data_IF_927115230475
#
_entry.id   IF_927115230475
#
_cell.length_a   1.000
_cell.length_b   1.000
_cell.length_c   1.000
_cell.angle_alpha   90.00
_cell.angle_beta   90.00
_cell.angle_gamma   90.00
#
_symmetry.space_group_name_H-M   'P 1'
#
loop_
_entity.id
_entity.type
_entity.pdbx_description
1 polymer ?
#
# COMPACT_ATOMS: atom_id res chain seq x y z
N UNK A 1 28.11 0.21 3.65
CA UNK A 1 27.98 0.36 2.25
C UNK A 1 27.26 1.71 1.86
N UNK A 2 27.62 2.86 1.21
CA UNK A 2 27.50 3.98 1.22
C UNK A 2 26.08 4.53 0.44
N UNK A 3 25.48 5.35 1.52
CA UNK A 3 24.38 5.83 1.20
C UNK A 3 23.66 6.18 -0.19
N UNK A 4 24.97 6.72 -0.89
CA UNK A 4 24.77 7.09 -2.31
C UNK A 4 25.11 6.04 -3.23
N UNK A 5 25.49 4.91 -2.84
CA UNK A 5 25.54 3.65 -3.76
C UNK A 5 24.39 3.22 -4.12
N UNK A 6 23.21 3.17 -2.58
CA UNK A 6 21.99 2.15 -2.54
C UNK A 6 21.12 3.74 -3.62
N UNK A 7 21.25 4.86 -3.09
CA UNK A 7 20.73 5.48 -3.92
C UNK A 7 20.35 5.16 -5.50
N UNK A 8 22.04 5.60 -6.35
CA UNK A 8 22.15 5.28 -7.28
C UNK A 8 22.38 4.01 -8.09
N UNK A 9 22.35 2.76 -7.36
CA UNK A 9 21.85 1.53 -7.82
C UNK A 9 20.12 1.68 -8.13
N UNK A 10 19.52 2.46 -6.82
CA UNK A 10 18.27 2.24 -7.07
C UNK A 10 17.42 3.00 -8.27
N UNK A 11 18.19 4.24 -8.15
CA UNK A 11 17.96 4.66 -9.47
C UNK A 11 18.20 4.43 -11.27
N UNK A 12 19.26 3.71 -11.16
CA UNK A 12 19.67 2.67 -11.84
C UNK A 12 18.53 1.44 -12.06
N UNK A 13 18.41 0.75 -11.58
CA UNK A 13 16.87 -0.33 -11.85
C UNK A 13 15.68 0.24 -11.63
N UNK A 14 15.31 1.72 -11.53
CA UNK A 14 14.09 2.25 -11.77
C UNK A 14 14.23 3.16 -13.32
N UNK A 15 15.24 3.41 -13.89
CA UNK A 15 15.16 3.36 -15.33
C UNK A 15 15.38 2.61 -16.11
N UNK A 16 15.98 1.80 -15.76
CA UNK A 16 16.08 0.16 -16.80
C UNK A 16 14.89 -0.33 -16.48
N UNK A 17 13.93 -0.68 -15.65
CA UNK A 17 12.50 -0.96 -15.57
C UNK A 17 11.90 0.33 -16.16
N UNK A 18 11.88 1.41 -15.90
CA UNK A 18 10.92 2.36 -17.09
C UNK A 18 11.19 1.98 -18.59
N UNK A 19 12.60 1.87 -19.03
CA UNK A 19 12.48 1.39 -19.98
C UNK A 19 12.42 0.47 -20.88
N UNK A 20 12.24 -0.61 -20.09
CA UNK A 20 11.75 -2.35 -20.03
C UNK A 20 9.92 -2.13 -20.16
N UNK A 21 9.61 -1.32 -19.58
CA UNK A 21 7.79 -0.82 -19.18
C UNK A 21 7.54 -0.10 -20.30
N UNK A 22 8.35 0.54 -21.29
CA UNK A 22 8.37 1.78 -22.50
C UNK A 22 8.40 1.24 -23.84
N UNK A 23 9.80 0.46 -23.92
CA UNK A 23 10.07 0.03 -25.23
C UNK A 23 9.16 -0.80 -26.08
N UNK A 24 8.00 -1.18 -25.97
CA UNK A 24 7.07 -2.03 -26.24
C UNK A 24 6.11 -0.92 -26.88
N UNK A 25 6.12 0.16 -26.04
CA UNK A 25 4.60 1.21 -26.43
C UNK A 25 5.15 2.35 -27.39
N UNK A 26 3.82 1.93 -28.34
CA UNK A 26 3.40 3.00 -28.77
C UNK A 26 2.64 4.38 -28.35
N UNK A 27 3.40 4.98 -28.58
CA UNK A 27 3.34 6.87 -27.81
C UNK A 27 1.94 7.68 -28.91
N UNK A 28 1.81 6.97 -29.50
CA UNK A 28 0.70 7.69 -30.56
C UNK A 28 -0.60 6.49 -30.25
N UNK A 29 -0.35 5.67 -30.27
CA UNK A 29 -1.63 4.97 -30.02
C UNK A 29 -1.64 4.93 -28.27
N UNK A 30 -1.11 5.01 -27.25
CA UNK A 30 -1.00 5.31 -25.92
C UNK A 30 -2.13 6.35 -26.00
N UNK A 31 -1.72 7.56 -26.70
CA UNK A 31 -1.92 8.96 -26.63
C UNK A 31 -3.95 9.28 -27.32
N UNK A 32 -4.16 8.08 -27.88
CA UNK A 32 -5.51 7.81 -28.61
C UNK A 32 -5.98 6.97 -27.77
N UNK A 33 -5.71 6.37 -26.72
CA UNK A 33 -6.39 5.48 -26.16
C UNK A 33 -6.75 5.90 -24.82
N UNK A 34 -6.01 6.86 -24.33
CA UNK A 34 -5.90 8.27 -22.53
C UNK A 34 -7.23 9.15 -23.11
N UNK A 35 -7.12 9.07 -24.43
CA UNK A 35 -8.29 10.29 -24.90
C UNK A 35 -9.93 9.88 -25.08
N UNK A 36 -10.02 8.29 -25.29
CA UNK A 36 -11.10 7.52 -25.16
C UNK A 36 -11.56 7.37 -24.16
N UNK A 37 -10.87 7.25 -22.86
CA UNK A 37 -11.15 7.02 -21.75
C UNK A 37 -12.37 7.43 -21.16
N UNK A 38 -13.67 6.50 -20.59
CA UNK A 38 -14.85 7.04 -20.42
C UNK A 38 -14.91 7.43 -18.79
N UNK A 39 -15.12 8.64 -19.11
CA UNK A 39 -14.97 9.45 -17.58
C UNK A 39 -15.56 8.50 -16.37
N UNK A 40 -17.14 8.15 -16.58
CA UNK A 40 -17.67 7.26 -15.82
C UNK A 40 -16.86 6.46 -15.06
N UNK A 41 -15.83 5.54 -15.65
CA UNK A 41 -15.28 4.34 -14.93
C UNK A 41 -14.14 5.18 -14.20
N UNK A 42 -13.88 6.29 -14.83
CA UNK A 42 -12.86 7.08 -14.27
C UNK A 42 -13.26 7.26 -12.88
N UNK A 43 -14.34 8.41 -12.60
CA UNK A 43 -15.01 8.96 -11.44
C UNK A 43 -15.39 7.80 -10.55
N UNK A 44 -15.85 6.18 -10.86
CA UNK A 44 -16.09 5.30 -10.20
C UNK A 44 -15.00 4.58 -9.90
N UNK A 45 -13.81 4.54 -10.03
CA UNK A 45 -12.58 4.11 -9.89
C UNK A 45 -11.90 5.22 -8.90
N UNK A 46 -12.47 6.72 -8.70
CA UNK A 46 -12.14 7.41 -7.78
C UNK A 46 -12.61 7.55 -6.62
N UNK A 47 -14.32 7.29 -6.64
CA UNK A 47 -15.07 6.90 -5.60
C UNK A 47 -14.86 5.55 -4.41
N UNK A 48 -14.53 4.58 -5.45
CA UNK A 48 -14.34 3.07 -4.65
C UNK A 48 -12.86 3.70 -4.30
N UNK A 49 -11.86 4.41 -4.18
CA UNK A 49 -10.61 4.99 -3.97
C UNK A 49 -10.64 5.21 -2.67
N UNK A 50 -11.71 6.61 -2.48
CA UNK A 50 -12.09 7.08 -1.53
C UNK A 50 -12.96 6.37 -0.10
N UNK A 51 -13.47 6.00 -0.46
CA UNK A 51 -14.34 4.85 0.21
C UNK A 51 -13.39 3.93 0.62
N UNK A 52 -12.76 3.31 -0.06
CA UNK A 52 -11.99 2.69 0.34
C UNK A 52 -10.98 2.75 1.58
N UNK A 53 -10.17 4.47 1.64
CA UNK A 53 -9.57 4.89 2.41
C UNK A 53 -10.76 4.81 3.71
N UNK A 54 -11.94 5.56 3.48
CA UNK A 54 -12.35 5.92 4.52
C UNK A 54 -13.15 4.44 5.36
N UNK A 55 -13.15 3.26 4.81
CA UNK A 55 -13.15 2.14 5.88
C UNK A 55 -11.71 1.73 6.58
N UNK A 56 -10.41 2.26 5.84
CA UNK A 56 -8.97 2.15 6.39
C UNK A 56 -9.18 3.15 7.62
N UNK A 57 -10.03 4.27 7.62
CA UNK A 57 -9.93 4.87 8.68
C UNK A 57 -10.79 4.73 9.63
N UNK A 58 -11.78 4.09 9.54
CA UNK A 58 -13.17 3.25 10.34
C UNK A 58 -12.12 2.31 11.07
N UNK A 59 -11.34 1.63 9.89
CA UNK A 59 -11.17 0.39 10.88
C UNK A 59 -9.53 0.70 12.20
N UNK A 60 -8.79 1.73 11.81
CA UNK A 60 -8.00 2.12 12.35
C UNK A 60 -8.42 2.62 14.01
N UNK A 61 -9.60 3.51 13.86
CA UNK A 61 -10.11 3.62 15.07
C UNK A 61 -10.56 2.69 15.82
N UNK A 62 -10.71 1.58 15.20
CA UNK A 62 -11.20 0.17 15.89
C UNK A 62 -9.86 -0.24 16.50
N UNK A 63 -8.92 -0.15 15.40
CA UNK A 63 -7.69 -0.79 15.93
C UNK A 63 -6.94 0.27 17.09
N UNK A 64 -7.30 1.59 17.13
CA UNK A 64 -6.65 2.38 17.95
C UNK A 64 -7.17 3.02 19.61
N UNK A 65 -8.58 2.21 19.57
CA UNK A 65 -9.25 2.46 21.00
C UNK A 65 -8.92 1.88 22.18
N UNK A 66 -7.95 1.38 22.20
CA UNK A 66 -7.45 0.26 23.20
C UNK A 66 -6.43 1.73 23.88
N UNK A 67 -6.21 2.34 23.41
CA UNK A 67 -5.29 3.46 23.27
C UNK A 67 -5.59 4.63 23.16
N UNK A 68 -6.58 4.93 22.41
CA UNK A 68 -7.11 6.32 22.49
C UNK A 68 -8.35 6.35 21.59
N UNK A 69 -9.17 7.20 21.72
CA UNK A 69 -10.30 7.62 20.93
C UNK A 69 -10.40 8.12 19.92
N UNK A 70 -9.95 7.77 19.00
CA UNK A 70 -9.57 8.51 17.58
C UNK A 70 -10.52 9.12 16.79
N UNK A 71 -11.34 9.97 16.63
CA UNK A 71 -12.36 10.41 15.81
C UNK A 71 -12.34 10.28 14.27
N UNK A 72 -12.79 10.01 13.41
CA UNK A 72 -12.51 9.88 12.05
C UNK A 72 -12.00 10.98 10.84
N UNK A 73 -12.32 12.04 11.38
CA UNK A 73 -11.80 13.58 10.42
C UNK A 73 -9.98 13.35 10.60
N UNK A 74 -8.98 12.96 11.88
CA UNK A 74 -7.88 12.78 12.17
C UNK A 74 -7.45 11.35 11.80
N UNK A 75 -7.97 10.47 11.80
CA UNK A 75 -7.74 9.22 11.16
C UNK A 75 -7.67 9.31 9.75
N UNK A 76 -8.54 9.55 8.82
CA UNK A 76 -8.60 10.13 7.43
C UNK A 76 -7.76 10.47 6.79
N UNK A 77 -7.47 12.12 7.47
CA UNK A 77 -6.60 13.31 7.28
C UNK A 77 -5.18 13.02 7.40
N UNK A 78 -4.51 12.10 8.50
CA UNK A 78 -3.37 11.48 8.94
C UNK A 78 -3.07 10.37 7.26
N UNK A 79 -4.18 9.08 6.96
CA UNK A 79 -3.83 8.67 5.73
C UNK A 79 -3.65 8.79 4.91
N UNK A 80 -4.58 9.96 4.38
CA UNK A 80 -4.64 10.87 2.97
C UNK A 80 -3.19 11.69 3.34
N UNK A 81 -2.47 12.56 4.07
CA UNK A 81 -1.59 13.14 4.33
C UNK A 81 -0.34 12.20 4.21
N UNK A 82 -0.45 10.51 4.89
CA UNK A 82 0.64 9.93 4.73
C UNK A 82 1.08 9.26 3.12
N UNK A 83 -0.47 9.28 2.40
CA UNK A 83 -0.18 8.70 1.10
C UNK A 83 0.56 9.83 0.35
N UNK A 84 0.35 11.16 0.75
CA UNK A 84 0.71 12.16 -0.01
C UNK A 84 2.51 12.08 0.20
N UNK A 85 2.48 11.91 1.39
CA UNK A 85 3.95 11.86 1.58
C UNK A 85 4.66 10.56 1.10
N UNK A 86 4.33 9.55 0.84
CA UNK A 86 4.65 8.39 0.11
C UNK A 86 4.86 9.04 -1.23
N UNK A 87 4.24 9.70 -1.80
CA UNK A 87 4.53 9.57 -3.38
C UNK A 87 5.18 11.09 -3.42
N UNK A 88 5.44 12.02 -2.46
CA UNK A 88 6.49 13.45 -2.61
C UNK A 88 7.94 12.93 -1.88
N UNK A 89 8.06 12.14 -0.45
CA UNK A 89 9.41 11.59 0.28
C UNK A 89 10.23 10.76 -0.37
N UNK A 90 11.21 10.39 -0.47
CA UNK A 90 11.67 9.34 -0.32
C UNK A 90 11.56 8.40 0.28
N UNK A 91 12.07 7.41 0.12
CA UNK A 91 12.21 5.74 1.46
C UNK A 91 10.67 5.64 1.54
N UNK A 92 9.67 6.26 1.14
CA UNK A 92 8.10 5.64 1.50
C UNK A 92 7.86 6.01 3.04
N UNK A 93 8.45 7.51 3.34
CA UNK A 93 8.49 7.68 4.88
C UNK A 93 6.84 8.23 5.27
N UNK A 94 6.20 8.50 4.30
CA UNK A 94 4.92 8.79 4.53
C UNK A 94 3.87 7.96 5.75
N UNK A 95 4.27 6.56 5.72
CA UNK A 95 3.60 6.04 6.92
C UNK A 95 4.31 6.58 8.27
N UNK A 96 5.67 7.15 8.56
CA UNK A 96 6.08 8.13 9.64
C UNK A 96 5.20 9.57 9.84
N UNK A 97 5.17 9.63 8.36
CA UNK A 97 4.24 11.14 8.36
C UNK A 97 3.29 10.77 9.05
N UNK A 98 2.55 9.99 8.83
CA UNK A 98 1.19 9.72 9.09
C UNK A 98 1.05 9.14 10.77
N UNK A 99 1.88 8.43 11.15
CA UNK A 99 1.73 8.73 13.01
C UNK A 99 2.54 9.83 13.31
N UNK A 100 3.25 10.43 12.73
CA UNK A 100 3.44 11.91 13.46
C UNK A 100 1.99 13.02 13.19
N UNK A 101 1.40 13.26 12.10
CA UNK A 101 0.39 14.06 12.00
C UNK A 101 -0.46 13.45 12.87
N UNK A 102 -0.39 11.47 13.03
CA UNK A 102 -1.65 11.66 13.94
C UNK A 102 -1.79 11.68 15.62
N UNK A 103 -0.44 11.73 15.88
CA UNK A 103 0.10 12.03 17.66
C UNK A 103 -0.05 13.31 17.30
N UNK A 104 0.43 14.56 16.72
CA UNK A 104 -0.08 15.80 16.73
C UNK A 104 -1.68 15.92 16.73
N UNK A 105 -2.87 15.37 16.34
CA UNK A 105 -3.84 15.71 16.58
C UNK A 105 -4.87 14.55 17.12
N UNK A 106 -4.06 13.63 18.05
CA UNK A 106 -4.85 12.82 18.95
C UNK A 106 -3.77 13.22 20.24
N UNK A 107 -4.35 12.39 21.63
CA UNK A 107 -3.39 12.00 22.50
C UNK A 107 -2.59 11.02 22.50
N UNK A 108 -1.98 10.71 21.49
CA UNK A 108 -1.61 9.71 21.42
C UNK A 108 0.54 10.09 21.11
N UNK A 109 1.19 9.66 21.53
CA UNK A 109 2.74 9.70 21.15
C UNK A 109 2.81 8.84 19.81
N UNK A 110 3.82 9.49 19.39
CA UNK A 110 4.23 8.93 17.95
C UNK A 110 4.69 7.73 17.82
N UNK A 111 5.33 7.00 18.52
CA UNK A 111 5.48 5.32 18.96
C UNK A 111 4.56 4.93 19.13
N UNK A 112 3.85 5.00 19.97
CA UNK A 112 2.18 4.22 19.62
C UNK A 112 1.12 3.94 18.59
N UNK A 113 1.16 4.93 18.02
CA UNK A 113 0.61 5.67 16.65
C UNK A 113 0.79 4.52 15.73
N UNK A 114 2.59 5.03 15.45
CA UNK A 114 3.17 3.59 14.47
C UNK A 114 2.95 2.91 14.81
N UNK A 115 3.06 1.76 16.39
CA UNK A 115 2.35 0.70 16.66
C UNK A 115 1.37 0.09 16.32
N UNK A 116 0.22 0.58 15.79
CA UNK A 116 -1.11 0.46 15.50
C UNK A 116 -0.72 0.47 14.13
N UNK A 117 0.03 1.35 12.95
CA UNK A 117 0.33 1.25 12.02
C UNK A 117 1.30 0.07 11.91
N UNK A 118 1.78 -0.70 12.06
CA UNK A 118 2.78 -1.81 12.48
C UNK A 118 1.82 -2.99 12.65
N UNK A 119 0.67 -2.54 13.70
CA UNK A 119 -0.37 -3.60 13.94
C UNK A 119 -1.51 -3.93 12.52
N UNK A 120 -1.43 -2.84 11.95
CA UNK A 120 -2.66 -2.89 10.47
C UNK A 120 -1.80 -3.70 9.19
N UNK A 121 -0.59 -3.43 9.14
CA UNK A 121 0.28 -3.70 8.56
C UNK A 121 0.41 -5.77 8.63
N UNK A 122 0.56 -5.66 9.96
CA UNK A 122 0.81 -7.03 9.85
C UNK A 122 -1.00 -7.90 9.71
N UNK A 123 -1.84 -7.24 10.29
CA UNK A 123 -3.56 -8.01 9.43
C UNK A 123 -3.66 -7.41 8.24
N UNK A 124 -3.43 -7.04 7.71
CA UNK A 124 -3.01 -6.87 6.31
C UNK A 124 -2.29 -8.14 4.99
N UNK A 125 -1.38 -8.10 5.81
CA UNK A 125 -0.52 -9.34 5.31
C UNK A 125 -0.88 -10.85 6.06
N UNK A 126 -1.15 -10.89 7.04
CA UNK A 126 -2.16 -12.27 7.35
C UNK A 126 -3.40 -12.40 6.63
N UNK A 127 -4.58 -11.40 6.37
CA UNK A 127 -5.94 -10.86 5.31
C UNK A 127 -5.16 -11.31 3.94
N UNK A 128 -4.33 -10.85 3.68
CA UNK A 128 -4.20 -11.31 2.14
C UNK A 128 -3.62 -12.69 2.02
N UNK A 129 -2.90 -12.83 2.90
CA UNK A 129 -2.65 -14.38 2.95
C UNK A 129 -3.62 -15.43 2.86
N UNK A 130 -4.97 -15.08 3.84
CA UNK A 130 -5.92 -16.27 4.09
C UNK A 130 -6.65 -15.94 3.06
N UNK A 131 -6.89 -14.74 2.04
CA UNK A 131 -7.59 -15.04 0.97
C UNK A 131 -6.95 -15.48 -0.31
N UNK A 132 -5.52 -15.22 -0.12
CA UNK A 132 -4.84 -16.14 -0.86
C UNK A 132 -4.92 -17.88 -1.16
N UNK A 133 -5.00 -18.43 0.16
CA UNK A 133 -5.61 -19.48 0.80
C UNK A 133 -6.74 -20.29 0.34
N UNK A 134 -7.50 -19.19 0.43
CA UNK A 134 -8.94 -19.26 0.42
C UNK A 134 -9.43 -19.52 -1.14
N UNK A 135 -9.00 -18.69 -2.33
CA UNK A 135 -8.71 -18.97 -3.57
C UNK A 135 -8.23 -20.06 -4.09
N UNK A 136 -7.16 -20.42 -3.52
CA UNK A 136 -6.42 -22.11 -3.88
C UNK A 136 -7.26 -23.03 -4.00
N UNK A 137 -7.84 -23.07 -2.63
CA UNK A 137 -8.92 -23.94 -2.07
C UNK A 137 -10.19 -23.98 -3.19
N UNK A 138 -10.74 -22.40 -3.64
CA UNK A 138 -12.42 -22.98 -3.87
C UNK A 138 -11.97 -23.19 -5.24
N UNK A 139 -10.28 -22.50 -5.77
CA UNK A 139 -10.62 -22.93 -7.29
C UNK A 139 -9.14 -23.53 -7.44
N UNK A 140 -9.36 -24.72 -7.15
CA UNK A 140 -7.93 -25.47 -7.66
C UNK A 140 -7.81 -25.45 -8.94
N UNK A 141 -7.02 -24.71 -9.61
CA UNK A 141 -6.33 -24.72 -10.86
C UNK A 141 -4.99 -26.22 -10.95
N UNK A 142 -5.33 -26.92 -11.74
CA UNK A 142 -4.45 -27.90 -12.05
C UNK A 142 -2.87 -27.63 -12.37
N UNK A 143 -2.34 -26.18 -12.66
CA UNK A 143 -1.51 -26.06 -12.89
C UNK A 143 -1.11 -25.28 -11.70
N UNK A 144 -1.75 -25.18 -10.73
CA UNK A 144 -1.06 -24.62 -9.16
C UNK A 144 -0.54 -26.07 -8.23
N UNK A 145 0.76 -26.08 -8.63
CA UNK A 145 1.85 -27.58 -7.72
C UNK A 145 2.03 -26.82 -6.36
N UNK A 146 2.07 -27.81 -5.38
CA UNK A 146 2.23 -27.46 -3.87
C UNK A 146 3.59 -26.14 -3.78
N UNK A 147 4.14 -26.71 -4.56
CA UNK A 147 5.25 -25.72 -4.68
C UNK A 147 5.16 -24.40 -4.52
N UNK A 148 4.28 -23.82 -5.52
CA UNK A 148 3.82 -22.32 -6.23
C UNK A 148 2.61 -22.22 -4.49
N UNK A 149 2.32 -23.22 -4.04
CA UNK A 149 1.83 -22.33 -2.85
C UNK A 149 2.18 -21.85 -1.38
N UNK A 150 3.86 -23.18 -1.17
CA UNK A 150 4.36 -22.88 -0.54
C UNK A 150 5.45 -21.49 -0.36
N UNK A 151 5.82 -21.36 -1.93
CA UNK A 151 6.41 -20.35 -2.41
C UNK A 151 5.77 -18.69 -1.70
N UNK A 152 4.78 -18.79 -2.65
CA UNK A 152 3.81 -17.43 -2.11
C UNK A 152 3.48 -17.40 -0.36
N UNK A 153 3.63 -18.20 0.39
CA UNK A 153 3.57 -18.26 1.63
C UNK A 153 4.95 -18.13 2.25
N UNK A 154 5.82 -18.39 1.79
CA UNK A 154 7.47 -18.17 1.97
C UNK A 154 7.48 -16.55 1.97
N UNK A 155 7.22 -16.21 0.37
CA UNK A 155 7.69 -14.79 -0.11
C UNK A 155 6.52 -14.02 0.98
N UNK A 156 5.05 -14.21 1.37
CA UNK A 156 4.44 -13.57 1.99
C UNK A 156 5.17 -13.43 3.78
N UNK A 157 5.91 -14.71 4.42
CA UNK A 157 6.83 -14.46 5.37
C UNK A 157 7.76 -13.30 5.52
N UNK A 158 8.92 -13.64 4.45
CA UNK A 158 9.60 -13.13 4.31
C UNK A 158 9.30 -11.21 3.74
N UNK A 159 8.48 -11.22 3.32
CA UNK A 159 7.64 -9.81 3.17
C UNK A 159 7.16 -8.94 4.50
N UNK A 160 6.68 -9.95 5.54
CA UNK A 160 5.92 -9.67 6.70
C UNK A 160 7.67 -9.39 7.95
N UNK A 161 8.89 -9.70 7.07
CA UNK A 161 10.21 -9.86 8.40
C UNK A 161 11.23 -8.43 7.88
N UNK A 162 11.00 -8.44 6.52
CA UNK A 162 11.81 -7.10 5.62
C UNK A 162 10.80 -5.86 5.37
#
# INVERSE_FOLDING_TARGET
MNRYIKLILGICISLIGLYFAFSGIDFDQLWIIIKQLDLFYGALSLTILLLSNAIRALRWQILAYPLDRISFNPALSSIMIGYFGNSVLPFRMGELLRAYVLAEKTSLNISSAFGTIVTERILDFVGLSLLILLTIVVYPADWINQKIIISVIVISLIAFIF
#
